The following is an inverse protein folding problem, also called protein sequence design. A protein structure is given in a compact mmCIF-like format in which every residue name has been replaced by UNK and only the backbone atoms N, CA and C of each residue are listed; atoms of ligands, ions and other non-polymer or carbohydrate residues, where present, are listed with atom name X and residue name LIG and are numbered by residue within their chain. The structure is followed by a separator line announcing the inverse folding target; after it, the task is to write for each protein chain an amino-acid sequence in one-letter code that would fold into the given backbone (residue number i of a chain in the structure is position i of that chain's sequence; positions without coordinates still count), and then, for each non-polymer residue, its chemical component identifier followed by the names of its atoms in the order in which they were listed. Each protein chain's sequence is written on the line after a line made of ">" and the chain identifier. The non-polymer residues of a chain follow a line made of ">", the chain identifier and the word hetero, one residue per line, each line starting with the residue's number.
data_IF_548590864707
#
_entry.id   IF_548590864707
#
_cell.length_a   1.000
_cell.length_b   1.000
_cell.length_c   1.000
_cell.angle_alpha   90.00
_cell.angle_beta   90.00
_cell.angle_gamma   90.00
#
_symmetry.space_group_name_H-M   'P 1'
#
loop_
_entity.id
_entity.type
_entity.pdbx_description
1 polymer ?
#
# COMPACT_ATOMS: atom_id res chain seq x y z
N UNK A 1 26.69 4.70 -32.75
CA UNK A 1 25.33 4.52 -32.74
C UNK A 1 24.95 6.26 -32.45
N UNK A 2 24.44 7.26 -33.40
CA UNK A 2 23.99 7.97 -32.59
C UNK A 2 22.72 8.07 -31.74
N UNK A 3 22.44 8.62 -30.08
CA UNK A 3 21.55 8.18 -29.00
C UNK A 3 20.39 9.16 -30.32
N UNK A 4 19.53 8.25 -30.19
CA UNK A 4 18.22 8.69 -30.63
C UNK A 4 18.09 9.78 -29.33
N UNK A 5 17.33 11.14 -29.99
CA UNK A 5 17.08 12.22 -28.82
C UNK A 5 16.04 11.83 -28.21
N UNK A 6 15.79 11.39 -26.79
CA UNK A 6 14.37 11.44 -26.39
C UNK A 6 13.16 12.56 -26.62
N UNK A 7 12.18 12.16 -26.77
CA UNK A 7 11.08 13.49 -26.61
C UNK A 7 10.82 13.98 -25.21
N UNK A 8 10.55 15.05 -24.82
CA UNK A 8 10.25 15.68 -23.58
C UNK A 8 8.83 14.53 -22.92
N UNK A 9 8.03 13.68 -23.59
CA UNK A 9 7.49 12.91 -23.46
C UNK A 9 8.21 11.82 -22.77
N UNK A 10 8.98 11.36 -23.63
CA UNK A 10 10.28 9.70 -23.35
C UNK A 10 10.41 10.15 -21.81
N UNK A 11 10.96 11.28 -21.42
CA UNK A 11 12.04 11.60 -20.38
C UNK A 11 10.65 11.98 -19.41
N UNK A 12 9.71 12.79 -19.50
CA UNK A 12 8.40 12.60 -18.45
C UNK A 12 8.16 11.35 -18.13
N UNK A 13 7.85 10.55 -19.18
CA UNK A 13 7.80 8.92 -19.05
C UNK A 13 8.74 7.90 -18.05
N UNK A 14 9.57 8.15 -18.64
CA UNK A 14 10.87 7.84 -17.95
C UNK A 14 11.20 8.11 -16.18
N UNK A 15 10.86 9.55 -16.27
CA UNK A 15 10.97 9.96 -14.35
C UNK A 15 9.70 9.34 -13.92
N UNK A 16 8.55 9.47 -14.60
CA UNK A 16 7.05 9.00 -14.03
C UNK A 16 7.33 7.33 -13.57
N UNK A 17 8.16 6.35 -14.47
CA UNK A 17 8.73 4.88 -14.03
C UNK A 17 9.57 4.77 -13.28
N UNK A 18 10.93 5.99 -13.11
CA UNK A 18 12.20 5.60 -11.66
C UNK A 18 11.22 5.78 -10.46
N UNK A 19 10.20 6.75 -10.26
CA UNK A 19 9.40 7.31 -9.36
C UNK A 19 8.32 6.11 -8.53
N UNK A 20 7.60 5.38 -9.24
CA UNK A 20 6.87 4.34 -9.54
C UNK A 20 7.73 3.32 -9.01
N UNK A 21 9.02 2.87 -9.90
CA UNK A 21 9.88 1.98 -9.14
C UNK A 21 10.38 2.06 -7.83
N UNK A 22 11.19 3.40 -7.14
CA UNK A 22 11.37 3.93 -6.55
C UNK A 22 10.21 3.77 -5.10
N UNK A 23 8.88 3.91 -5.44
CA UNK A 23 7.96 3.73 -4.71
C UNK A 23 7.61 2.51 -4.17
N UNK A 24 7.51 1.67 -5.61
CA UNK A 24 7.20 0.27 -5.02
C UNK A 24 8.46 -0.64 -3.92
N UNK A 25 9.94 -0.30 -4.57
CA UNK A 25 10.81 -0.68 -3.68
C UNK A 25 11.11 0.51 -2.61
N UNK A 26 10.29 1.30 -2.41
CA UNK A 26 10.41 1.45 -0.57
C UNK A 26 9.24 1.18 -0.15
N UNK A 27 7.94 1.21 -1.10
CA UNK A 27 6.78 0.43 0.20
C UNK A 27 7.84 -1.06 0.25
N UNK A 28 8.20 -2.50 -0.69
CA UNK A 28 8.56 -3.14 -0.43
C UNK A 28 9.41 -3.26 0.66
N UNK A 29 10.34 -2.36 1.06
CA UNK A 29 11.54 -2.83 2.21
C UNK A 29 10.45 -1.98 3.63
N UNK A 30 9.62 -1.19 3.11
CA UNK A 30 8.98 -0.86 4.37
C UNK A 30 7.93 -1.92 4.74
N UNK A 31 7.64 -3.20 4.05
CA UNK A 31 6.56 -4.20 4.36
C UNK A 31 7.83 -4.78 5.33
N UNK A 32 9.04 -5.13 4.70
CA UNK A 32 10.18 -5.60 5.96
C UNK A 32 9.99 -5.30 6.85
N UNK A 33 10.24 -3.66 7.32
CA UNK A 33 10.80 -2.87 8.41
C UNK A 33 9.38 -2.11 9.22
N UNK A 34 8.74 -1.87 8.29
CA UNK A 34 7.90 -1.23 8.95
C UNK A 34 6.46 -1.07 8.21
N UNK A 35 5.51 -2.52 8.80
CA UNK A 35 4.85 -3.19 8.50
C UNK A 35 3.99 -2.80 10.12
N UNK A 36 2.87 -2.12 10.14
CA UNK A 36 2.10 -1.89 11.06
C UNK A 36 1.60 -3.37 11.43
N UNK A 37 2.41 -3.59 12.78
CA UNK A 37 2.20 -4.47 13.71
C UNK A 37 1.33 -4.32 14.69
N UNK A 38 0.11 -4.79 15.22
CA UNK A 38 -1.05 -5.22 16.40
C UNK A 38 -0.50 -5.68 16.70
N UNK A 39 -0.56 -6.06 18.51
CA UNK A 39 -1.18 -7.16 18.85
C UNK A 39 -2.37 -7.55 19.20
N UNK A 40 -3.01 -9.03 19.34
CA UNK A 40 -4.01 -9.35 19.39
C UNK A 40 -4.48 -9.42 21.04
N UNK A 41 -4.39 -7.73 21.81
CA UNK A 41 -4.56 -7.39 22.73
C UNK A 41 -5.26 -5.83 22.49
N UNK A 42 -6.18 -5.47 23.31
CA UNK A 42 -6.67 -3.86 23.35
C UNK A 42 -5.70 -3.82 24.92
N UNK A 43 -5.76 -2.17 24.57
CA UNK A 43 -5.67 -0.79 23.71
C UNK A 43 -4.66 -1.10 23.01
N UNK A 44 -5.05 -0.78 21.52
CA UNK A 44 -3.90 0.04 20.62
C UNK A 44 -3.03 0.18 21.16
N UNK A 45 -1.46 0.01 21.49
CA UNK A 45 -0.70 0.71 21.70
C UNK A 45 0.11 2.18 20.99
N UNK A 46 1.17 2.42 21.70
CA UNK A 46 1.62 3.86 20.99
C UNK A 46 2.56 3.41 19.73
N UNK A 47 2.04 4.18 18.15
CA UNK A 47 2.61 3.68 16.81
C UNK A 47 3.09 5.20 16.57
N UNK A 48 3.82 4.56 15.47
CA UNK A 48 4.48 6.37 15.05
C UNK A 48 3.19 6.95 14.33
N UNK A 49 3.50 8.06 14.10
CA UNK A 49 2.81 9.25 13.46
C UNK A 49 2.58 8.55 11.96
N UNK A 50 4.09 7.73 10.94
CA UNK A 50 3.61 7.48 9.80
C UNK A 50 2.85 6.18 9.73
N UNK A 51 2.58 5.91 10.60
CA UNK A 51 1.98 4.57 10.31
C UNK A 51 0.23 5.04 10.56
N UNK A 52 0.09 6.11 11.52
CA UNK A 52 -1.36 6.61 11.61
C UNK A 52 -1.77 7.33 10.11
N UNK A 53 -0.96 8.29 9.59
CA UNK A 53 -0.76 9.26 7.85
C UNK A 53 -0.91 7.60 6.94
N UNK A 54 -0.14 6.46 7.11
CA UNK A 54 -0.17 5.72 6.10
C UNK A 54 -1.50 4.42 6.27
N UNK A 55 -2.20 4.93 7.41
CA UNK A 55 -3.32 4.42 6.98
C UNK A 55 -4.56 5.17 6.74
N UNK A 56 -4.51 6.60 6.52
CA UNK A 56 -5.44 7.60 5.17
C UNK A 56 -5.41 7.18 4.30
N UNK A 57 -6.54 7.90 3.43
CA UNK A 57 -6.61 7.81 1.72
C UNK A 57 -6.74 6.31 1.00
N UNK A 58 -6.89 5.56 2.25
CA UNK A 58 -6.77 4.11 1.70
C UNK A 58 -8.52 3.29 1.88
N UNK A 59 -8.67 2.49 0.70
CA UNK A 59 -10.38 1.91 1.31
C UNK A 59 -10.32 1.20 1.71
N UNK A 60 -9.16 0.50 1.93
CA UNK A 60 -9.58 -1.08 2.99
C UNK A 60 -8.51 -1.72 3.45
N UNK A 61 -8.31 -2.40 4.90
CA UNK A 61 -7.59 -2.97 5.41
C UNK A 61 -7.25 -4.41 5.19
N UNK A 62 -6.40 -4.87 4.65
CA UNK A 62 -5.64 -6.07 4.64
C UNK A 62 -4.79 -7.00 5.94
N UNK A 63 -5.59 -7.93 6.43
CA UNK A 63 -4.99 -8.33 7.75
C UNK A 63 -4.33 -9.51 7.44
N UNK A 64 -3.08 -9.95 8.15
CA UNK A 64 -2.53 -11.48 8.11
C UNK A 64 -2.07 -11.59 9.31
N UNK A 65 -2.41 -12.69 9.69
CA UNK A 65 -2.17 -13.02 11.16
C UNK A 65 -1.73 -13.90 11.33
N UNK A 66 -0.48 -13.55 12.17
CA UNK A 66 0.65 -14.52 12.55
C UNK A 66 0.53 -14.96 13.95
N UNK A 67 1.00 -16.00 14.52
CA UNK A 67 1.35 -15.88 15.87
C UNK A 67 2.58 -15.04 16.33
N UNK A 68 3.02 -15.02 17.62
CA UNK A 68 4.15 -13.88 17.67
C UNK A 68 5.01 -15.36 17.68
N UNK A 69 6.31 -14.65 16.83
CA UNK A 69 7.38 -15.88 16.60
C UNK A 69 8.80 -15.16 17.50
N UNK A 70 9.06 -16.06 18.53
CA UNK A 70 9.72 -15.82 19.11
C UNK A 70 10.51 -17.42 18.53
N UNK A 71 11.34 -17.15 17.77
CA UNK A 71 12.36 -18.45 17.14
C UNK A 71 11.87 -19.42 15.95
N UNK A 72 10.46 -18.83 15.57
CA UNK A 72 9.93 -20.19 14.50
C UNK A 72 10.18 -19.40 13.08
N UNK A 73 11.24 -19.93 12.27
CA UNK A 73 11.74 -19.39 11.05
C UNK A 73 10.95 -19.35 9.85
N UNK A 74 10.11 -20.75 9.71
CA UNK A 74 9.61 -20.96 8.50
C UNK A 74 8.34 -20.25 8.65
N UNK A 75 7.38 -19.86 9.89
CA UNK A 75 5.89 -19.14 9.46
C UNK A 75 6.54 -18.34 9.14
N UNK A 76 7.68 -17.43 9.57
CA UNK A 76 7.82 -16.08 9.35
C UNK A 76 8.16 -16.03 7.98
N UNK A 77 8.75 -16.94 7.44
CA UNK A 77 9.32 -17.21 5.53
C UNK A 77 8.02 -17.06 5.06
N UNK A 78 7.19 -17.91 5.22
CA UNK A 78 5.81 -18.15 4.59
C UNK A 78 4.78 -16.81 5.01
N UNK A 79 5.22 -16.13 6.23
CA UNK A 79 4.05 -14.62 6.06
C UNK A 79 5.16 -13.94 5.39
N UNK A 80 6.52 -13.91 4.85
CA UNK A 80 7.47 -13.07 4.18
C UNK A 80 6.76 -12.72 2.64
N UNK A 81 6.22 -14.42 2.05
CA UNK A 81 6.21 -14.84 0.88
C UNK A 81 5.01 -14.23 0.63
N UNK A 82 3.61 -14.64 1.54
CA UNK A 82 2.39 -14.42 1.27
C UNK A 82 2.18 -12.64 1.27
N UNK A 83 2.96 -12.15 1.86
CA UNK A 83 2.81 -10.19 2.21
C UNK A 83 3.46 -10.19 1.01
N UNK A 84 4.59 -10.67 0.29
CA UNK A 84 5.11 -10.01 -1.20
C UNK A 84 4.16 -10.37 -1.91
N UNK A 85 3.45 -11.55 -2.25
CA UNK A 85 2.87 -11.52 -3.10
C UNK A 85 1.64 -10.98 -3.18
N UNK A 86 0.83 -10.71 -1.47
CA UNK A 86 -0.23 -9.21 -1.80
C UNK A 86 0.12 -8.18 -2.46
N UNK A 87 1.29 -7.75 -1.61
CA UNK A 87 1.79 -6.37 -2.41
C UNK A 87 2.23 -6.38 -4.13
N UNK A 88 2.71 -7.24 -4.61
CA UNK A 88 2.61 -7.47 -6.03
C UNK A 88 1.07 -7.50 -6.80
N UNK A 89 -0.02 -8.27 -6.33
CA UNK A 89 -0.91 -8.15 -7.21
C UNK A 89 -1.68 -6.97 -6.85
N UNK A 90 -1.33 -5.93 -5.55
CA UNK A 90 -1.90 -4.98 -5.31
C UNK A 90 -1.68 -3.57 -5.96
N UNK A 91 -0.15 -3.90 -6.42
CA UNK A 91 0.58 -3.08 -6.99
C UNK A 91 0.06 -3.19 -8.56
N UNK A 92 -0.18 -4.42 -8.98
CA UNK A 92 -0.56 -4.18 -10.75
C UNK A 92 -1.77 -4.19 -10.80
N UNK A 93 -3.13 -3.78 -10.08
CA UNK A 93 -3.98 -3.48 -10.03
C UNK A 93 -4.18 -1.74 -9.74
N UNK A 94 -3.33 -1.30 -9.26
CA UNK A 94 -3.27 0.44 -8.85
C UNK A 94 -2.61 1.00 -10.41
N UNK A 95 -2.07 0.65 -10.94
CA UNK A 95 -1.50 0.85 -12.04
C UNK A 95 -2.30 1.40 -12.66
N UNK A 96 -3.33 0.42 -12.93
CA UNK A 96 -4.30 0.32 -14.45
C UNK A 96 -5.71 1.38 -14.50
N UNK A 97 -6.11 1.41 -13.32
CA UNK A 97 -7.43 2.46 -13.34
C UNK A 97 -7.35 3.76 -12.30
N UNK A 98 -6.12 3.58 -11.79
CA UNK A 98 -5.61 5.31 -11.27
C UNK A 98 -4.70 5.47 -11.68
N UNK A 99 -4.77 7.11 -12.06
CA UNK A 99 -3.12 7.73 -12.77
C UNK A 99 -2.55 7.83 -11.56
N UNK A 100 -2.05 6.99 -11.46
CA UNK A 100 -0.73 7.04 -10.09
C UNK A 100 -0.61 7.48 -8.98
N UNK A 101 -1.59 8.14 -7.97
CA UNK A 101 -2.03 9.15 -7.11
C UNK A 101 -0.98 8.56 -6.16
N UNK A 102 0.16 8.17 -6.23
CA UNK A 102 1.70 8.03 -5.70
C UNK A 102 1.58 8.74 -4.48
N UNK A 103 1.34 10.32 -4.65
CA UNK A 103 0.53 11.51 -3.90
C UNK A 103 -0.13 10.71 -2.64
N UNK A 104 0.10 11.64 -1.30
CA UNK A 104 -0.91 10.90 -0.10
C UNK A 104 -0.75 9.68 0.15
N UNK A 105 -0.20 9.16 -0.46
CA UNK A 105 -0.75 7.27 -0.29
C UNK A 105 -1.78 7.08 -1.22
N UNK A 106 -2.14 7.34 -1.58
CA UNK A 106 -3.71 6.87 -2.51
C UNK A 106 -3.43 5.25 -3.17
N UNK A 107 -3.28 4.38 -1.97
CA UNK A 107 -3.42 3.11 -2.53
C UNK A 107 -4.77 2.50 -1.86
N UNK A 108 -5.59 1.52 -2.80
CA UNK A 108 -7.04 1.52 -2.24
C UNK A 108 -6.65 0.56 -0.80
N UNK A 109 -5.62 -0.34 -0.33
CA UNK A 109 -5.38 -1.23 0.94
C UNK A 109 -4.44 -0.48 1.98
N UNK A 110 -4.64 -1.02 3.03
CA UNK A 110 -3.48 -0.82 4.03
C UNK A 110 -3.45 -2.43 4.52
N UNK A 111 -1.93 -2.67 4.46
CA UNK A 111 -1.29 -4.22 5.21
C UNK A 111 -1.35 -3.68 6.53
N UNK A 112 -2.14 -4.84 7.47
CA UNK A 112 -1.75 -4.73 9.18
C UNK A 112 -1.67 -6.10 9.13
N UNK A 113 -0.42 -6.26 10.20
CA UNK A 113 -0.30 -7.57 10.87
C UNK A 113 -0.61 -7.34 12.17
N UNK A 114 -1.56 -8.60 12.27
CA UNK A 114 -2.10 -8.86 13.97
C UNK A 114 -1.13 -10.41 14.57
N UNK A 115 -0.55 -9.83 15.57
CA UNK A 115 0.35 -10.85 16.41
C UNK A 115 -0.54 -11.39 17.54
N UNK A 116 -1.10 -12.82 17.08
CA UNK A 116 -1.60 -13.41 18.56
C UNK A 116 -0.79 -14.27 19.15
N UNK A 117 -1.27 -14.59 20.24
CA UNK A 117 -0.06 -14.89 21.51
C UNK A 117 0.72 -16.73 21.06
N UNK A 118 -0.43 -17.29 20.25
CA UNK A 118 -0.23 -18.67 19.74
C UNK A 118 -0.43 -19.18 18.70
N UNK A 119 0.03 -20.73 18.28
CA UNK A 119 -0.47 -20.79 16.76
C UNK A 119 -1.99 -21.51 17.27
N UNK A 120 -1.84 -21.73 18.64
CA UNK A 120 -3.27 -22.50 18.94
C UNK A 120 -4.39 -21.51 19.18
N UNK A 121 -3.90 -20.14 19.40
CA UNK A 121 -5.20 -18.81 19.43
C UNK A 121 -5.64 -19.15 17.99
N UNK A 122 -7.52 -19.39 18.00
CA UNK A 122 -7.99 -19.16 16.25
C UNK A 122 -8.76 -17.72 17.19
N UNK A 123 -8.12 -16.85 15.97
CA UNK A 123 -8.72 -14.97 15.93
C UNK A 123 -10.16 -15.64 15.37
N UNK A 124 -11.51 -14.85 16.03
CA UNK A 124 -12.84 -14.77 15.40
C UNK A 124 -12.31 -13.62 14.57
N UNK A 125 -13.33 -13.52 13.58
CA UNK A 125 -13.59 -12.59 12.77
C UNK A 125 -14.06 -11.11 13.62
N UNK A 126 -14.72 -11.66 14.65
CA UNK A 126 -15.16 -10.80 15.37
C UNK A 126 -13.92 -9.53 16.04
N UNK A 127 -12.88 -10.83 16.33
CA UNK A 127 -11.77 -10.47 17.68
C UNK A 127 -11.23 -9.04 16.35
N UNK A 128 -10.71 -9.64 14.80
CA UNK A 128 -10.61 -8.49 13.75
C UNK A 128 -11.17 -7.32 13.56
N UNK A 129 -12.42 -7.44 14.12
CA UNK A 129 -13.22 -6.45 13.72
C UNK A 129 -12.84 -5.22 15.41
N UNK A 130 -13.02 -5.70 16.30
CA UNK A 130 -12.78 -5.37 17.25
C UNK A 130 -11.66 -4.20 17.14
N UNK A 131 -10.49 -5.10 16.88
CA UNK A 131 -8.96 -4.55 16.50
C UNK A 131 -9.15 -3.67 15.45
N UNK A 132 -9.40 -3.47 14.21
CA UNK A 132 -10.00 -2.70 13.25
C UNK A 132 -10.30 -1.36 13.88
N UNK A 133 -11.81 -1.66 14.56
CA UNK A 133 -12.06 -0.71 15.09
C UNK A 133 -11.48 0.01 16.12
N UNK A 134 -10.73 -0.24 17.00
CA UNK A 134 -9.77 0.05 18.15
C UNK A 134 -8.85 0.90 16.86
N UNK A 135 -8.24 0.37 16.08
CA UNK A 135 -7.38 1.51 15.21
C UNK A 135 -7.96 2.52 14.47
N UNK A 136 -9.07 2.39 13.89
CA UNK A 136 -9.81 3.51 13.48
C UNK A 136 -9.78 4.43 14.21
N UNK A 137 -10.82 4.30 15.94
CA UNK A 137 -10.28 5.28 16.61
C UNK A 137 -9.03 6.12 16.92
N UNK A 138 -8.30 5.25 17.26
CA UNK A 138 -6.66 5.66 17.34
C UNK A 138 -6.04 6.02 16.29
N UNK A 139 -6.33 5.69 14.87
CA UNK A 139 -6.17 6.86 13.69
C UNK A 139 -6.75 8.21 13.78
N UNK A 140 -8.20 8.07 14.41
CA UNK A 140 -9.29 9.58 14.30
C UNK A 140 -8.54 10.53 15.45
N UNK A 141 -8.21 9.98 16.14
CA UNK A 141 -7.76 10.68 17.38
C UNK A 141 -6.04 11.31 17.71
N UNK A 142 -5.76 10.23 16.93
CA UNK A 142 -3.78 10.71 16.43
C UNK A 142 -3.35 11.64 15.31
N UNK A 143 -4.38 11.41 14.32
CA UNK A 143 -4.40 12.12 13.12
C UNK A 143 -4.26 13.27 13.05
N UNK A 144 -4.58 14.35 14.04
CA UNK A 144 -4.55 15.34 14.45
C UNK A 144 -3.19 15.60 14.83
N UNK A 145 -2.52 14.93 15.67
CA UNK A 145 -1.03 15.20 16.41
C UNK A 145 -0.28 15.32 14.75
N UNK A 146 -0.25 14.58 13.81
CA UNK A 146 0.52 14.81 12.37
C UNK A 146 0.31 15.81 11.81
N UNK A 147 -0.21 17.17 12.37
CA UNK A 147 0.05 18.45 12.14
C UNK A 147 0.33 18.99 13.17
N UNK A 148 0.90 19.03 14.52
CA UNK A 148 1.73 19.83 15.25
C UNK A 148 2.44 19.29 15.78
N UNK A 149 3.70 20.31 15.86
CA UNK A 149 5.44 19.93 16.29
C UNK A 149 5.26 20.56 17.53
N UNK A 150 5.16 20.06 18.90
CA UNK A 150 5.39 21.39 20.17
C UNK A 150 7.02 20.99 20.39
N UNK A 151 7.60 22.12 20.52
CA UNK A 151 8.95 21.51 21.38
C UNK A 151 8.80 21.34 23.27
N UNK A 152 9.72 20.83 23.76
CA UNK A 152 9.39 20.28 25.17
C UNK A 152 8.90 21.58 26.26
N UNK A 153 8.07 22.57 25.53
CA UNK A 153 7.75 23.87 26.53
C UNK A 153 6.00 23.34 26.00
N UNK A 154 6.07 22.61 24.58
CA UNK A 154 4.46 22.55 24.73
C UNK A 154 4.17 23.39 23.55
N UNK A 155 5.21 24.79 22.73
CA UNK A 155 4.84 25.74 22.12
C UNK A 155 5.33 24.96 20.53
N UNK A 156 3.87 25.09 19.76
CA UNK A 156 3.83 25.25 18.64
C UNK A 156 4.86 25.40 17.83
N UNK A 157 5.87 24.70 17.17
CA UNK A 157 6.92 25.00 16.39
C UNK A 157 6.48 25.27 14.89
N UNK A 158 6.38 26.37 14.43
CA UNK A 158 6.21 25.99 12.62
C UNK A 158 7.73 25.56 11.74
N UNK A 159 7.57 23.91 12.20
CA UNK A 159 8.21 23.35 11.65
C UNK A 159 8.42 23.18 10.04
N UNK A 160 8.74 23.62 9.25
CA UNK A 160 8.70 23.58 7.82
C UNK A 160 9.64 22.21 7.32
N UNK A 161 10.11 22.18 8.51
CA UNK A 161 11.12 20.83 8.21
C UNK A 161 10.31 19.45 7.84
N UNK A 162 10.59 19.15 6.94
CA UNK A 162 10.42 17.21 6.04
C UNK A 162 10.96 16.14 7.37
N UNK A 163 9.85 15.58 7.80
CA UNK A 163 10.87 14.55 8.94
C UNK A 163 10.75 13.20 8.20
N UNK A 164 11.46 12.93 7.81
CA UNK A 164 12.08 11.22 6.97
C UNK A 164 11.73 10.47 8.52
N UNK A 165 10.87 9.88 8.47
CA UNK A 165 10.74 8.53 9.13
C UNK A 165 11.31 7.41 8.16
N UNK A 166 12.15 6.96 7.82
CA UNK A 166 12.32 6.08 6.73
C UNK A 166 11.93 6.90 5.31
N UNK A 167 11.12 5.48 4.73
CA UNK A 167 10.50 5.60 2.96
C UNK A 167 9.03 6.16 3.08
N UNK A 168 8.78 6.94 4.33
CA UNK A 168 7.46 7.95 4.18
C UNK A 168 7.58 8.43 5.17
N UNK A 169 8.11 10.33 4.67
CA UNK A 169 8.09 11.53 5.06
C UNK A 169 6.54 11.89 5.80
N UNK A 170 6.50 12.19 7.26
CA UNK A 170 5.38 12.90 7.13
C UNK A 170 5.17 14.37 6.81
N UNK A 171 4.10 15.10 6.12
CA UNK A 171 3.92 16.37 5.66
C UNK A 171 2.93 16.66 6.79
N UNK A 172 3.50 17.51 7.59
CA UNK A 172 2.71 17.98 8.68
C UNK A 172 2.23 19.55 8.41
N UNK A 173 2.24 20.25 7.17
CA UNK A 173 1.67 20.91 6.51
C UNK A 173 0.23 20.63 5.71
N UNK A 174 0.47 19.89 5.08
CA UNK A 174 -0.57 18.56 4.39
C UNK A 174 -1.10 17.87 4.58
N UNK A 175 -1.26 17.46 6.53
CA UNK A 175 -2.13 16.56 7.16
C UNK A 175 -3.60 16.87 6.86
N UNK A 176 -3.94 18.09 6.37
CA UNK A 176 -5.31 17.57 5.91
C UNK A 176 -5.75 17.12 5.16
N UNK A 177 -5.12 16.25 4.02
CA UNK A 177 -5.25 15.90 2.79
C UNK A 177 -5.37 14.38 3.13
N UNK A 178 -4.60 14.19 4.35
CA UNK A 178 -4.66 12.58 4.99
C UNK A 178 -5.87 12.66 5.88
N UNK A 179 -6.82 11.46 4.97
CA UNK A 179 -8.21 11.12 5.41
C UNK A 179 -8.71 10.18 5.71
N UNK A 180 -8.97 9.83 6.49
CA UNK A 180 -9.55 7.91 7.17
C UNK A 180 -10.76 7.83 6.39
N UNK A 181 -11.35 6.85 5.24
CA UNK A 181 -12.02 6.90 4.57
C UNK A 181 -13.17 6.13 5.15
N UNK A 182 -14.41 6.31 5.02
CA UNK A 182 -15.43 5.56 5.24
C UNK A 182 -15.25 4.27 4.79
N UNK A 183 -14.63 3.89 3.63
CA UNK A 183 -14.86 2.50 3.19
C UNK A 183 -13.63 1.56 3.99
N UNK A 184 -12.60 2.17 4.34
CA UNK A 184 -11.90 1.77 4.95
C UNK A 184 -12.33 1.27 6.42
N UNK A 185 -13.18 1.98 7.19
CA UNK A 185 -13.90 1.66 8.45
C UNK A 185 -14.65 0.49 8.13
N UNK A 186 -15.59 0.78 6.58
CA UNK A 186 -16.72 -0.60 6.69
C UNK A 186 -16.61 -1.56 6.24
N UNK A 187 -14.55 -1.76 5.59
CA UNK A 187 -14.85 -2.82 4.56
C UNK A 187 -13.39 -3.38 4.92
N UNK A 188 -13.03 -4.63 5.76
CA UNK A 188 -11.68 -5.68 6.05
C UNK A 188 -11.46 -6.80 4.64
N UNK A 189 -10.43 -7.24 5.00
CA UNK A 189 -10.16 -8.26 4.28
C UNK A 189 -8.62 -9.08 5.00
N UNK A 190 -8.93 -9.98 5.26
CA UNK A 190 -8.22 -11.25 5.86
C UNK A 190 -7.95 -12.61 4.72
N UNK A 191 -6.34 -12.59 5.20
CA UNK A 191 -5.74 -12.74 4.38
C UNK A 191 -5.59 -14.67 4.53
N UNK A 192 -6.10 -15.31 3.77
CA UNK A 192 -5.78 -16.87 4.08
C UNK A 192 -4.84 -17.09 3.46
N UNK A 193 -3.47 -17.35 4.44
CA UNK A 193 -2.65 -18.15 4.76
C UNK A 193 -2.06 -20.09 4.53
N UNK A 194 -3.19 -20.37 4.29
CA UNK A 194 -3.29 -22.11 3.57
C UNK A 194 -3.66 -22.23 2.69
N UNK A 195 -3.78 -21.60 1.32
CA UNK A 195 -3.31 -20.88 0.10
C UNK A 195 -2.59 -21.52 -0.11
N UNK A 196 -1.97 -21.87 -1.03
CA UNK A 196 -0.83 -22.91 -1.99
C UNK A 196 -0.22 -21.84 -2.37
N UNK A 197 1.56 -21.53 -2.82
CA UNK A 197 2.36 -21.00 -2.97
C UNK A 197 2.02 -20.55 -4.44
N UNK A 198 1.22 -21.63 -5.06
CA UNK A 198 1.49 -21.23 -6.79
C UNK A 198 -0.11 -21.21 -7.41
N UNK A 199 -1.06 -20.88 -6.42
CA UNK A 199 -2.72 -20.37 -6.13
C UNK A 199 -2.54 -19.00 -6.14
N UNK A 200 -3.47 -18.32 -6.93
CA UNK A 200 -3.76 -16.77 -6.66
C UNK A 200 -4.32 -16.79 -5.17
N UNK A 201 -3.90 -15.56 -4.64
CA UNK A 201 -3.83 -15.64 -2.89
C UNK A 201 -5.39 -15.48 -2.57
N UNK A 202 -5.68 -16.26 -1.67
CA UNK A 202 -7.46 -16.56 -1.02
C UNK A 202 -7.47 -14.83 0.08
N UNK A 203 -8.53 -14.23 -0.19
CA UNK A 203 -8.79 -13.31 1.30
C UNK A 203 -10.05 -13.63 1.38
N UNK A 204 -10.74 -13.09 2.38
CA UNK A 204 -12.11 -13.30 2.89
C UNK A 204 -12.37 -11.95 3.23
N UNK A 205 -13.58 -11.70 2.94
CA UNK A 205 -13.89 -10.11 2.99
C UNK A 205 -14.84 -10.21 4.00
N UNK A 206 -15.07 -8.84 4.71
CA UNK A 206 -16.01 -8.56 5.81
C UNK A 206 -16.73 -7.16 6.05
N UNK A 207 -17.67 -6.61 6.04
CA UNK A 207 -17.87 -5.51 6.32
C UNK A 207 -17.96 -5.41 8.28
N UNK A 208 -17.73 -4.25 8.58
CA UNK A 208 -17.51 -4.02 9.81
C UNK A 208 -18.65 -3.76 10.53
N UNK A 209 -19.60 -3.68 9.92
CA UNK A 209 -21.30 -2.42 10.08
C UNK A 209 -21.19 -1.20 10.12
N UNK A 210 -19.58 -0.50 10.24
CA UNK A 210 -19.48 1.02 10.50
C UNK A 210 -19.89 1.47 9.23
N UNK A 211 -21.11 1.75 8.53
CA UNK A 211 -21.54 2.54 7.30
C UNK A 211 -21.34 3.78 7.61
N UNK A 212 -21.57 4.43 8.35
CA UNK A 212 -21.18 5.98 9.01
C UNK A 212 -20.32 6.43 7.49
N UNK A 213 -21.11 7.32 6.69
CA UNK A 213 -20.23 8.25 5.31
C UNK A 213 -20.40 7.83 4.13
N UNK A 214 -20.63 6.31 4.47
CA UNK A 214 -20.40 5.71 2.57
C UNK A 214 -21.91 6.35 2.49
N UNK A 215 -21.77 6.15 0.78
CA UNK A 215 -23.39 6.39 -0.10
C UNK A 215 -24.33 5.39 -0.22
N UNK A 216 -23.95 4.04 0.13
CA UNK A 216 -24.72 3.11 0.47
C UNK A 216 -24.44 2.12 1.02
N UNK A 217 -24.94 1.03 1.96
CA UNK A 217 -25.00 -0.20 2.36
C UNK A 217 -23.80 -1.01 1.60
N UNK A 218 -22.95 -1.59 2.07
CA UNK A 218 -21.96 -2.67 0.99
C UNK A 218 -22.98 -3.62 1.05
N UNK A 219 -22.62 -4.43 -0.64
CA UNK A 219 -23.15 -5.70 -0.75
C UNK A 219 -22.46 -6.53 -1.27
N UNK A 220 -22.16 -7.78 -1.21
CA UNK A 220 -21.48 -8.69 -1.66
C UNK A 220 -21.60 -8.92 -3.06
N UNK A 221 -22.95 -8.98 -3.21
CA UNK A 221 -23.75 -9.92 -4.34
C UNK A 221 -22.90 -9.99 -5.36
N UNK A 222 -22.03 -8.83 -5.85
CA UNK A 222 -21.05 -9.13 -7.16
C UNK A 222 -20.18 -9.56 -7.08
N UNK A 223 -19.57 -10.39 -5.91
CA UNK A 223 -18.49 -11.38 -5.65
C UNK A 223 -18.92 -12.38 -4.66
N UNK A 224 -20.31 -12.94 -3.89
CA UNK A 224 -21.10 -13.99 -3.99
C UNK A 224 -20.72 -15.18 -4.95
N UNK A 225 -20.61 -15.66 -4.49
CA UNK A 225 -19.25 -16.67 -5.10
C UNK A 225 -19.48 -17.47 -6.71
N UNK A 226 -18.29 -16.90 -7.11
CA UNK A 226 -17.58 -18.06 -8.18
C UNK A 226 -16.92 -19.64 -8.04
N UNK A 227 -16.62 -19.29 -6.47
CA UNK A 227 -15.67 -20.54 -6.03
C UNK A 227 -16.30 -20.94 -4.66
N UNK A 228 -16.91 -22.32 -5.20
CA UNK A 228 -17.81 -22.96 -4.05
C UNK A 228 -17.59 -23.45 -3.10
N UNK A 229 -18.42 -23.35 -2.29
CA UNK A 229 -18.50 -23.52 -0.67
C UNK A 229 -18.06 -24.58 -0.18
N UNK A 230 -16.46 -24.28 -0.20
CA UNK A 230 -15.50 -24.79 0.90
C UNK A 230 -15.78 -24.34 2.59
N UNK A 231 -15.67 -24.90 3.45
CA UNK A 231 -16.18 -24.74 4.72
C UNK A 231 -15.15 -23.25 5.07
N UNK A 232 -16.02 -22.80 5.03
CA UNK A 232 -15.88 -21.44 6.21
C UNK A 232 -15.08 -21.65 7.57
N UNK A 233 -14.21 -20.95 7.90
CA UNK A 233 -13.26 -21.08 8.74
C UNK A 233 -13.80 -20.94 10.53
N UNK A 234 -15.12 -21.55 10.66
CA UNK A 234 -15.71 -21.46 11.86
C UNK A 234 -16.42 -19.80 12.11
N UNK A 235 -16.89 -19.08 11.30
CA UNK A 235 -16.87 -18.02 11.39
C UNK A 235 -18.72 -17.84 11.20
N UNK A 236 -19.47 -16.83 11.71
CA UNK A 236 -21.22 -17.03 11.42
C UNK A 236 -21.13 -16.17 10.32
N UNK A 237 -22.13 -17.08 9.56
CA UNK A 237 -22.41 -16.41 8.25
C UNK A 237 -23.09 -15.46 7.88
N UNK A 238 -22.76 -14.05 8.74
CA UNK A 238 -23.48 -13.14 8.17
C UNK A 238 -22.32 -11.89 7.60
N UNK A 239 -21.88 -12.17 6.48
CA UNK A 239 -21.31 -10.71 5.84
C UNK A 239 -19.73 -11.33 5.42
N UNK A 240 -19.50 -12.34 5.56
CA UNK A 240 -18.44 -13.08 4.69
C UNK A 240 -18.60 -13.19 3.48
N UNK A 241 -17.60 -12.72 2.47
CA UNK A 241 -17.17 -13.59 1.00
C UNK A 241 -15.72 -13.88 1.28
N UNK A 242 -15.54 -15.16 0.48
CA UNK A 242 -14.61 -15.85 0.23
C UNK A 242 -14.16 -15.69 -1.55
N UNK A 243 -12.89 -15.25 -2.00
CA UNK A 243 -12.96 -14.78 -2.98
C UNK A 243 -11.13 -14.72 -3.23
N UNK A 244 -10.58 -14.60 -4.51
CA UNK A 244 -9.24 -14.17 -4.88
C UNK A 244 -9.09 -12.89 -4.56
N UNK A 245 -7.76 -12.35 -4.22
CA UNK A 245 -7.57 -11.33 -4.12
C UNK A 245 -7.23 -10.34 -4.66
N UNK A 246 -7.57 -10.44 -6.43
CA UNK A 246 -7.43 -9.79 -7.66
C UNK A 246 -9.28 -9.39 -7.29
N UNK A 247 -10.03 -10.51 -7.49
CA UNK A 247 -11.66 -9.84 -7.29
C UNK A 247 -12.48 -9.37 -5.89
N UNK A 248 -11.44 -9.34 -5.14
CA UNK A 248 -11.45 -8.28 -3.97
C UNK A 248 -11.29 -7.28 -4.28
N UNK A 249 -9.94 -6.74 -4.91
CA UNK A 249 -9.66 -5.73 -5.02
C UNK A 249 -10.40 -4.64 -6.36
N UNK A 250 -10.76 -5.62 -7.47
CA UNK A 250 -11.97 -5.11 -8.59
C UNK A 250 -13.09 -4.60 -7.91
N UNK A 251 -13.62 -5.35 -6.74
CA UNK A 251 -14.94 -4.67 -6.07
C UNK A 251 -14.44 -3.47 -4.86
N UNK A 252 -13.73 -3.58 -4.17
CA UNK A 252 -13.22 -2.61 -3.82
C UNK A 252 -12.66 -1.48 -4.67
N UNK A 253 -12.60 -0.93 -5.81
CA UNK A 253 -11.94 -0.45 -6.81
C UNK A 253 -13.69 0.08 -7.25
N UNK A 254 -14.60 -0.43 -7.65
CA UNK A 254 -15.64 -0.20 -7.77
C UNK A 254 -16.23 0.33 -6.59
N UNK A 255 -16.56 -0.32 -5.42
CA UNK A 255 -17.04 0.59 -4.25
C UNK A 255 -16.35 1.76 -4.40
N UNK A 256 -15.29 2.29 -4.17
CA UNK A 256 -14.44 3.71 -4.29
C UNK A 256 -14.47 4.74 -5.63
N UNK A 257 -15.21 3.79 -7.15
CA UNK A 257 -15.92 4.95 -7.99
C UNK A 257 -17.60 5.07 -7.67
N UNK A 258 -17.91 4.20 -7.02
CA UNK A 258 -19.50 4.21 -6.12
C UNK A 258 -19.09 5.88 -5.11
N UNK A 259 -18.12 5.89 -4.49
CA UNK A 259 -18.07 6.57 -3.56
C UNK A 259 -17.98 7.85 -3.95
N UNK A 260 -16.63 8.06 -4.88
CA UNK A 260 -16.47 9.37 -5.78
C UNK A 260 -17.30 10.07 -6.18
N UNK A 261 -18.17 9.03 -6.99
CA UNK A 261 -19.33 9.22 -7.96
C UNK A 261 -20.57 10.25 -6.79
N UNK A 262 -20.94 9.64 -5.62
CA UNK A 262 -21.66 9.86 -4.44
C UNK A 262 -20.84 11.17 -3.87
N UNK A 263 -19.90 11.86 -3.75
CA UNK A 263 -19.26 12.72 -2.54
C UNK A 263 -18.31 13.12 -3.63
N UNK A 264 -18.14 13.78 -4.67
CA UNK A 264 -17.69 14.75 -5.52
C UNK A 264 -16.60 15.74 -5.03
N UNK A 265 -16.75 16.43 -3.60
CA UNK A 265 -16.44 17.53 -3.30
C UNK A 265 -15.36 16.54 -1.93
N UNK A 266 -15.28 15.74 -2.25
CA UNK A 266 -14.39 14.95 -1.35
C UNK A 266 -12.85 14.51 -1.95
N UNK A 267 -13.19 14.48 -3.05
CA UNK A 267 -12.32 14.12 -4.42
C UNK A 267 -11.17 15.11 -4.04
N UNK A 268 -9.66 14.61 -3.65
CA UNK A 268 -8.98 15.71 -3.89
C UNK A 268 -8.83 16.63 -5.13
N UNK A 269 -8.75 17.66 -4.86
CA UNK A 269 -8.12 18.47 -6.18
C UNK A 269 -7.04 18.41 -6.40
N UNK A 270 -6.89 17.81 -7.83
CA UNK A 270 -5.88 16.91 -8.80
C UNK A 270 -4.37 18.40 -8.66
N UNK A 271 -5.06 19.62 -8.39
CA UNK A 271 -4.05 20.63 -8.49
C UNK A 271 -2.69 20.67 -7.23
N UNK A 272 -3.22 20.29 -6.27
CA UNK A 272 -2.66 20.00 -4.78
C UNK A 272 -1.58 19.01 -4.96
N UNK A 273 -0.43 19.16 -5.01
CA UNK A 273 0.67 18.43 -5.03
C UNK A 273 1.19 18.07 -3.64
N UNK A 274 1.55 16.85 -3.12
CA UNK A 274 2.40 16.37 -2.28
C UNK A 274 3.87 16.72 -2.27
N UNK A 275 3.87 17.68 -1.35
CA UNK A 275 5.40 18.17 -0.78
C UNK A 275 5.95 17.59 -0.23
N UNK A 276 6.25 16.07 -0.67
CA UNK A 276 6.87 15.17 0.01
C UNK A 276 8.23 15.40 -0.23
N UNK A 277 9.08 16.28 0.50
CA UNK A 277 10.97 16.09 0.45
C UNK A 277 11.67 16.55 -0.73
N UNK A 278 11.61 16.41 -1.78
CA UNK A 278 11.71 16.55 -3.25
C UNK A 278 12.18 18.54 -3.39
N UNK A 279 13.58 18.89 -3.88
CA UNK A 279 13.42 20.43 -3.84
C UNK A 279 12.73 20.19 -5.38
N UNK A 280 11.98 21.52 -5.51
CA UNK A 280 10.74 21.61 -6.65
C UNK A 280 11.83 21.39 -8.05
N UNK A 281 13.11 21.70 -7.81
CA UNK A 281 14.01 21.49 -9.23
C UNK A 281 14.91 20.33 -8.97
N UNK A 282 14.39 19.36 -8.59
CA UNK A 282 15.58 17.83 -8.46
C UNK A 282 14.86 17.33 -9.74
N UNK A 283 13.21 16.91 -9.83
CA UNK A 283 12.70 16.36 -11.10
C UNK A 283 12.94 17.34 -12.17
N UNK A 284 13.11 18.50 -12.39
CA UNK A 284 13.57 19.41 -13.64
C UNK A 284 14.93 19.08 -13.88
N UNK A 285 15.60 19.77 -12.76
CA UNK A 285 17.38 18.98 -12.91
C UNK A 285 17.70 17.34 -13.70
N UNK A 286 16.63 16.60 -13.38
CA UNK A 286 17.02 15.22 -13.67
C UNK A 286 16.34 15.45 -14.87
N UNK A 287 15.39 15.78 -15.30
CA UNK A 287 14.80 15.54 -17.06
C UNK A 287 15.77 16.76 -17.90
N UNK A 288 16.41 17.72 -17.56
CA UNK A 288 17.00 18.44 -18.54
C UNK A 288 18.56 17.72 -18.14
N UNK A 289 18.86 16.94 -17.68
CA UNK A 289 19.66 16.12 -17.93
C UNK A 289 19.65 14.80 -18.93
N UNK A 290 18.36 14.68 -19.25
CA UNK A 290 17.66 13.74 -20.36
C UNK A 290 17.44 14.61 -21.65
N UNK A 291 17.59 16.05 -21.41
CA UNK A 291 17.74 16.68 -22.67
C UNK A 291 16.46 17.69 -22.59
N UNK A 292 15.58 17.47 -21.91
CA UNK A 292 14.41 17.81 -21.53
C UNK A 292 13.92 20.02 -21.61
N UNK A 293 13.25 20.15 -22.36
CA UNK A 293 13.29 21.51 -22.93
C UNK A 293 12.19 21.95 -22.44
N UNK A 294 11.06 21.41 -21.71
CA UNK A 294 9.94 22.27 -21.34
C UNK A 294 9.49 23.08 -20.00
N UNK A 295 8.21 22.89 -19.44
CA UNK A 295 8.31 24.01 -18.30
C UNK A 295 8.98 23.11 -16.91
N UNK A 296 9.13 23.95 -16.05
CA UNK A 296 9.41 23.42 -14.88
C UNK A 296 8.34 22.59 -14.40
N UNK A 297 9.17 21.12 -13.99
CA UNK A 297 8.64 20.00 -13.55
C UNK A 297 8.23 20.12 -12.10
N UNK A 298 7.37 20.36 -11.64
CA UNK A 298 6.96 20.90 -10.51
C UNK A 298 6.34 19.35 -8.89
N UNK A 299 7.03 17.94 -9.48
CA UNK A 299 6.89 16.87 -9.40
C UNK A 299 5.99 16.12 -9.67
N UNK A 300 5.76 14.72 -9.26
CA UNK A 300 5.18 13.36 -9.77
C UNK A 300 3.45 13.96 -9.87
N UNK A 301 2.76 14.47 -10.55
CA UNK A 301 1.49 14.56 -11.07
C UNK A 301 0.82 13.22 -11.71
N UNK A 302 -0.50 12.64 -11.25
CA UNK A 302 -0.79 12.12 -12.14
C UNK A 302 -1.12 12.27 -13.55
N UNK A 303 -1.06 14.13 -13.91
CA UNK A 303 -1.07 14.20 -15.32
C UNK A 303 0.14 14.32 -15.98
N UNK A 304 1.44 13.77 -15.86
CA UNK A 304 2.70 13.88 -16.33
C UNK A 304 2.35 12.94 -17.71
N UNK A 305 1.84 11.46 -16.99
CA UNK A 305 1.91 10.91 -18.65
C UNK A 305 0.11 10.57 -18.39
N UNK A 306 -0.61 11.21 -19.35
CA UNK A 306 -1.96 10.12 -19.75
C UNK A 306 -1.17 8.63 -20.42
N UNK A 307 -1.61 7.80 -19.59
CA UNK A 307 -1.65 5.85 -20.37
C UNK A 307 -1.89 6.00 -21.42
N UNK A 308 -1.53 6.08 -22.69
CA UNK A 308 -2.80 5.56 -23.62
C UNK A 308 -2.72 4.14 -23.51
N UNK A 309 -3.95 3.85 -23.67
CA UNK A 309 -4.97 2.55 -24.02
C UNK A 309 -4.28 1.79 -24.47
N UNK A 310 -3.65 0.74 -23.66
CA UNK A 310 -2.95 -0.26 -23.72
C UNK A 310 -1.53 -0.44 -24.12
N UNK A 311 -0.91 1.13 -23.26
CA UNK A 311 0.63 0.53 -23.32
C UNK A 311 0.82 -0.25 -22.04
N UNK A 312 2.29 -1.03 -21.98
CA UNK A 312 2.36 -1.77 -20.82
C UNK A 312 2.61 -1.34 -19.42
N UNK A 313 1.98 -1.78 -18.22
CA UNK A 313 2.16 -1.56 -16.73
C UNK A 313 3.44 -2.18 -16.57
N UNK A 314 4.40 -1.51 -16.47
CA UNK A 314 5.39 -2.44 -15.25
C UNK A 314 5.93 -4.15 -15.09
N UNK A 315 6.14 -4.57 -15.94
CA UNK A 315 6.72 -6.01 -16.09
C UNK A 315 6.90 -6.42 -14.17
N UNK A 316 5.63 -7.25 -13.88
CA UNK A 316 5.73 -7.54 -12.26
C UNK A 316 7.07 -7.88 -12.16
N UNK A 317 7.81 -7.18 -10.70
CA UNK A 317 9.01 -7.51 -9.97
C UNK A 317 8.97 -9.49 -9.78
N UNK A 318 9.22 -10.57 -10.66
CA UNK A 318 9.53 -11.68 -10.31
C UNK A 318 9.52 -11.42 -9.10
N UNK A 319 8.56 -13.05 -8.70
CA UNK A 319 8.81 -12.85 -6.67
C UNK A 319 9.97 -13.57 -6.29
N UNK A 320 10.54 -13.46 -7.14
CA UNK A 320 12.55 -14.44 -6.38
C UNK A 320 13.31 -13.73 -5.79
N UNK A 321 12.76 -13.12 -4.60
CA UNK A 321 13.35 -12.60 -3.89
C UNK A 321 13.36 -13.81 -2.86
N UNK A 322 12.05 -13.81 -2.49
CA UNK A 322 11.14 -14.78 -1.09
C UNK A 322 11.51 -16.37 -1.68
N UNK A 323 11.26 -17.05 -2.73
CA UNK A 323 11.29 -17.89 -3.51
C UNK A 323 12.99 -18.32 -3.36
N UNK A 324 14.04 -17.51 -3.28
CA UNK A 324 15.31 -17.81 -3.34
C UNK A 324 15.76 -18.03 -1.51
N UNK A 325 14.94 -17.91 -0.50
CA UNK A 325 15.19 -18.30 0.49
C UNK A 325 15.66 -19.28 0.88
N UNK A 326 14.20 -19.99 0.80
CA UNK A 326 14.38 -21.61 0.92
C UNK A 326 14.49 -22.76 -0.04
N UNK A 327 15.30 -21.86 -0.94
CA UNK A 327 15.99 -22.82 -2.31
C UNK A 327 17.50 -22.70 -1.63
N UNK A 328 18.28 -22.08 -1.49
CA UNK A 328 19.68 -21.28 -1.46
C UNK A 328 20.68 -21.20 -0.13
N UNK A 329 19.71 -21.58 1.54
CA UNK A 329 20.27 -21.53 2.58
C UNK A 329 21.47 -19.91 2.75
N UNK A 330 21.15 -19.14 2.00
CA UNK A 330 22.16 -17.96 1.97
C UNK A 330 21.79 -17.06 2.85
N UNK A 331 22.63 -16.13 3.31
CA UNK A 331 22.32 -15.18 4.65
C UNK A 331 21.90 -13.84 3.82
N UNK A 332 21.51 -13.24 4.41
CA UNK A 332 20.27 -11.96 4.18
C UNK A 332 21.41 -10.74 3.47
N UNK A 333 22.49 -10.69 3.65
CA UNK A 333 23.35 -9.83 3.07
C UNK A 333 23.84 -10.41 1.74
N UNK A 334 23.97 -11.44 1.59
CA UNK A 334 24.35 -12.35 0.70
C UNK A 334 22.82 -12.02 -0.95
N UNK A 335 21.99 -12.65 -0.14
CA UNK A 335 20.58 -12.50 -0.98
C UNK A 335 20.42 -10.58 -1.15
N UNK A 336 20.53 -9.67 -0.64
CA UNK A 336 20.70 -8.45 -0.59
C UNK A 336 21.41 -8.06 -1.98
N UNK A 337 23.06 -8.75 -1.95
CA UNK A 337 23.83 -8.28 -3.25
C UNK A 337 23.29 -8.96 -4.08
N UNK A 338 22.83 -9.82 -4.24
CA UNK A 338 22.47 -11.27 -5.66
C UNK A 338 21.24 -10.16 -6.32
N UNK A 339 20.23 -9.87 -5.73
CA UNK A 339 19.13 -9.49 -6.10
C UNK A 339 19.53 -8.18 -6.42
N UNK A 340 20.29 -6.96 -6.13
CA UNK A 340 20.83 -5.71 -6.69
C UNK A 340 21.59 -6.25 -7.44
N UNK A 341 22.18 -7.34 -7.92
CA UNK A 341 22.97 -7.75 -9.03
C UNK A 341 22.05 -8.23 -10.67
N UNK A 342 21.10 -9.02 -10.02
CA UNK A 342 20.56 -9.02 -10.96
C UNK A 342 19.52 -8.05 -11.46
N UNK A 343 18.77 -7.13 -10.56
CA UNK A 343 18.29 -6.08 -11.42
C UNK A 343 19.25 -4.91 -12.00
N UNK A 344 20.15 -5.44 -11.62
CA UNK A 344 21.14 -4.16 -12.44
C UNK A 344 21.46 -4.93 -13.66
N UNK A 345 21.47 -6.09 -14.01
CA UNK A 345 21.45 -6.96 -15.32
C UNK A 345 20.25 -6.36 -15.79
N UNK A 346 19.20 -6.91 -15.75
CA UNK A 346 17.91 -6.33 -16.31
C UNK A 346 17.16 -4.95 -16.54
N UNK A 347 18.04 -3.91 -15.58
CA UNK A 347 17.89 -2.50 -16.58
C UNK A 347 19.41 -2.15 -17.24
N UNK A 348 20.47 -2.84 -17.06
CA UNK A 348 21.22 -2.96 -18.27
C UNK A 348 21.18 -3.42 -19.50
N UNK A 349 20.09 -3.94 -19.76
CA UNK A 349 19.42 -4.93 -21.06
C UNK A 349 18.41 -3.70 -21.09
N UNK A 350 17.41 -3.57 -20.63
CA UNK A 350 16.19 -2.26 -20.70
C UNK A 350 17.20 -0.83 -21.31
N UNK A 351 18.24 -0.16 -20.90
CA UNK A 351 18.05 0.70 -21.40
C UNK A 351 19.49 0.77 -22.69
N UNK A 352 19.95 -0.25 -23.19
CA UNK A 352 20.17 -0.28 -24.39
C UNK A 352 19.05 -0.60 -25.67
N UNK A 353 17.96 -1.31 -25.80
CA UNK A 353 17.00 -1.36 -26.16
C UNK A 353 16.52 0.49 -26.93
#
# INVERSE_FOLDING_TARGET
>A
MPRSLLTNEDILRKLRFSEEYHHRRCREYFFDHGLLTLPFSLPIPEVRLEQIQDSCNKSTAIYSITPHLEGHTEAYCRDSVNRSNIIFSLYEQWFRDHQSDIDFGNFAAKLIRVEIPSVDTKPTVGDIIKIHEAWCEHVKINLPLCSRKTDSTGTEIDDSSFEFHGCIGINRKQNKYYKLRPLFRALIMIVDHHASSDAEQIVHLFGTGLSSGLSAPITFESISPKLESEKSLGYPNNGLVTTTLSAAMDFVTALELREEKAFPKNQRDPSIIDERGADPGHYTRAARSMGYTGPEIRRTSSTWVKLAEGEDVLPPLTPGVILMKHRLGMTDKAMFARYQSEQRKKYRLGCLG
#
